data_IF_467348150635
#
_entry.id   IF_467348150635
#
_cell.length_a   1.000
_cell.length_b   1.000
_cell.length_c   1.000
_cell.angle_alpha   90.00
_cell.angle_beta   90.00
_cell.angle_gamma   90.00
#
_symmetry.space_group_name_H-M   'P 1'
#
loop_
_entity.id
_entity.type
_entity.pdbx_description
1 polymer ?
#
# COMPACT_ATOMS: atom_id res chain seq x y z
N UNK A 1 17.00 -18.40 42.69
CA UNK A 1 16.05 -18.98 42.12
C UNK A 1 15.07 -17.54 41.52
N UNK A 2 14.50 -17.25 42.27
CA UNK A 2 13.22 -16.18 42.10
C UNK A 2 14.12 -15.05 41.33
N UNK A 3 15.33 -14.54 41.20
CA UNK A 3 15.80 -13.60 40.27
C UNK A 3 16.00 -13.85 39.17
N UNK A 4 16.55 -15.06 39.08
CA UNK A 4 17.10 -15.38 37.34
C UNK A 4 15.44 -15.53 36.77
N UNK A 5 14.59 -16.42 37.23
CA UNK A 5 12.99 -16.11 36.57
C UNK A 5 12.89 -14.65 36.00
N UNK A 6 12.87 -13.70 36.70
CA UNK A 6 12.21 -12.17 36.54
C UNK A 6 13.50 -11.93 35.82
N UNK A 7 14.83 -12.02 35.48
CA UNK A 7 15.68 -11.55 34.61
C UNK A 7 15.43 -12.20 33.30
N UNK A 8 15.19 -13.79 33.28
CA UNK A 8 14.19 -14.26 32.21
C UNK A 8 13.10 -14.05 32.06
N UNK A 9 12.43 -13.51 32.08
CA UNK A 9 11.00 -12.98 32.24
C UNK A 9 11.55 -11.13 31.42
N UNK A 10 11.61 -10.92 31.79
CA UNK A 10 12.55 -9.18 31.53
C UNK A 10 12.82 -9.41 30.36
N UNK A 11 13.79 -10.88 29.87
CA UNK A 11 14.52 -10.58 28.48
C UNK A 11 13.71 -10.95 27.62
N UNK A 12 12.56 -11.89 27.90
CA UNK A 12 11.38 -12.03 26.73
C UNK A 12 10.43 -10.72 26.72
N UNK A 13 10.11 -9.86 27.25
CA UNK A 13 9.63 -8.82 27.39
C UNK A 13 10.25 -7.98 26.22
N UNK A 14 11.85 -8.10 26.39
CA UNK A 14 12.72 -6.96 25.52
C UNK A 14 12.98 -7.61 24.21
N UNK A 15 12.79 -9.07 23.89
CA UNK A 15 12.79 -9.74 23.09
C UNK A 15 11.91 -10.16 21.84
N UNK A 16 10.49 -9.16 21.71
CA UNK A 16 9.91 -9.17 21.28
C UNK A 16 10.06 -8.27 20.08
N UNK A 17 10.85 -9.33 19.11
CA UNK A 17 10.99 -8.83 17.80
C UNK A 17 9.57 -7.88 16.68
N UNK A 18 9.68 -6.39 17.28
CA UNK A 18 8.69 -5.55 16.50
C UNK A 18 8.97 -5.82 14.62
N UNK A 19 8.31 -6.81 14.26
CA UNK A 19 8.01 -6.70 13.01
C UNK A 19 7.43 -5.34 12.67
N UNK A 20 7.91 -4.42 11.95
CA UNK A 20 7.61 -2.89 11.05
C UNK A 20 6.85 -3.50 10.32
N UNK A 21 5.32 -2.54 10.31
CA UNK A 21 4.21 -3.36 9.56
C UNK A 21 4.87 -2.86 8.06
N UNK A 22 4.27 -3.38 7.50
CA UNK A 22 4.33 -3.69 5.39
C UNK A 22 3.27 -3.51 5.09
N UNK A 23 3.67 -2.40 4.25
CA UNK A 23 2.60 -2.29 3.35
C UNK A 23 1.96 -3.56 2.66
N UNK A 24 0.60 -3.60 2.76
CA UNK A 24 -0.14 -4.59 1.57
C UNK A 24 0.34 -4.39 0.27
N UNK A 25 0.51 -5.40 -1.01
CA UNK A 25 0.39 -5.31 -2.44
C UNK A 25 -1.03 -4.52 -2.87
N UNK A 26 -0.78 -3.51 -3.16
CA UNK A 26 -2.29 -3.15 -4.29
C UNK A 26 -2.60 -4.48 -5.05
N UNK A 27 -3.85 -4.16 -4.89
CA UNK A 27 -5.04 -5.18 -6.13
C UNK A 27 -5.32 -4.42 -6.90
N UNK A 28 -5.02 -4.13 -8.10
CA UNK A 28 -5.66 -3.63 -9.16
C UNK A 28 -6.59 -4.56 -10.15
N UNK A 29 -7.69 -3.78 -10.34
CA UNK A 29 -8.77 -4.52 -10.82
C UNK A 29 -9.04 -3.95 -11.83
N UNK A 30 -9.10 -4.30 -13.63
CA UNK A 30 -9.64 -3.84 -14.98
C UNK A 30 -10.76 -3.85 -14.96
N UNK A 31 -11.76 -2.74 -15.40
CA UNK A 31 -12.65 -2.79 -15.60
C UNK A 31 -13.21 -2.41 -16.65
N UNK A 32 -14.81 -3.26 -16.96
CA UNK A 32 -15.09 -3.21 -17.86
C UNK A 32 -16.28 -2.24 -18.54
N UNK A 33 -16.76 -0.81 -19.19
CA UNK A 33 -16.02 -1.15 -20.36
C UNK A 33 -14.32 -0.13 -20.63
N UNK A 34 -14.67 0.75 -19.79
CA UNK A 34 -12.78 1.47 -19.21
C UNK A 34 -12.97 1.51 -17.42
N UNK A 35 -12.35 2.19 -17.16
CA UNK A 35 -11.68 2.69 -15.89
C UNK A 35 -10.65 1.27 -15.30
N UNK A 36 -10.17 1.65 -13.98
CA UNK A 36 -9.55 0.30 -13.13
C UNK A 36 -9.63 0.61 -11.75
N UNK A 37 -9.69 -0.34 -10.91
CA UNK A 37 -9.41 0.16 -9.33
C UNK A 37 -8.29 -0.60 -9.16
N UNK A 38 -7.89 0.57 -8.07
CA UNK A 38 -6.53 0.22 -7.13
C UNK A 38 -6.81 0.01 -5.78
N UNK A 39 -6.89 -0.80 -5.03
CA UNK A 39 -6.82 -1.11 -3.52
C UNK A 39 -5.83 -1.77 -2.90
N UNK A 40 -5.98 -1.46 -1.45
CA UNK A 40 -5.33 -2.39 -0.08
C UNK A 40 -6.39 -2.55 0.74
N UNK A 41 -6.31 -3.54 1.26
CA UNK A 41 -7.28 -3.49 2.95
C UNK A 41 -6.85 -3.17 3.74
N UNK A 42 -7.91 -2.53 4.63
CA UNK A 42 -8.02 -2.07 5.65
C UNK A 42 -7.21 -2.51 6.66
N UNK A 43 -6.83 -1.84 7.64
CA UNK A 43 -5.92 -1.89 9.27
C UNK A 43 -5.79 -1.40 9.75
N UNK A 44 -6.12 -1.71 11.33
CA UNK A 44 -6.39 -0.59 11.99
C UNK A 44 -4.99 0.39 12.04
N UNK A 45 -5.76 1.95 12.39
CA UNK A 45 -4.24 2.76 12.38
C UNK A 45 -4.24 3.44 11.21
N UNK A 46 -4.28 2.74 10.45
CA UNK A 46 -4.24 3.69 8.87
C UNK A 46 -4.96 5.07 8.70
N UNK A 47 -4.31 5.69 8.35
CA UNK A 47 -5.66 7.09 8.50
C UNK A 47 -5.04 7.81 6.51
N UNK A 48 -4.08 7.65 5.88
CA UNK A 48 -4.30 7.65 4.68
C UNK A 48 -3.42 6.86 4.22
N UNK A 49 -3.97 6.34 2.65
CA UNK A 49 -3.55 5.33 1.46
C UNK A 49 -3.57 6.69 0.05
N UNK A 50 -2.67 6.45 -0.63
CA UNK A 50 -1.96 6.98 -1.54
C UNK A 50 -1.82 6.29 -2.39
N UNK A 51 -1.73 6.62 -3.89
CA UNK A 51 -1.51 5.86 -5.00
C UNK A 51 -0.77 6.44 -6.56
N UNK A 52 0.13 6.66 -6.58
CA UNK A 52 0.64 7.12 -7.58
C UNK A 52 1.53 6.03 -8.93
N UNK A 53 0.85 6.89 -10.22
CA UNK A 53 1.43 5.90 -11.33
C UNK A 53 1.50 6.33 -12.24
N UNK A 54 1.84 5.87 -13.20
CA UNK A 54 1.74 5.60 -15.03
C UNK A 54 1.43 4.65 -15.34
N UNK A 55 1.50 4.96 -17.01
CA UNK A 55 0.70 3.91 -18.00
C UNK A 55 1.87 3.88 -18.88
N UNK A 56 2.04 2.31 -19.31
CA UNK A 56 3.39 2.58 -20.31
C UNK A 56 4.59 3.07 -20.67
N UNK A 57 4.88 3.66 -18.73
CA UNK A 57 5.98 4.70 -18.99
C UNK A 57 6.40 3.96 -17.09
N UNK A 58 8.00 3.87 -17.09
CA UNK A 58 8.54 3.79 -16.03
C UNK A 58 8.53 4.84 -15.02
N UNK A 59 8.51 4.47 -13.42
CA UNK A 59 8.49 5.51 -12.50
C UNK A 59 9.81 5.87 -12.64
N UNK A 60 10.44 6.98 -12.21
CA UNK A 60 11.51 8.15 -11.67
C UNK A 60 11.25 8.17 -10.24
N UNK A 61 11.76 7.13 -9.61
CA UNK A 61 11.93 6.81 -8.19
C UNK A 61 9.95 6.94 -7.73
N UNK A 62 10.48 7.95 -6.38
CA UNK A 62 8.73 8.27 -6.46
C UNK A 62 8.43 9.68 -6.80
N UNK A 63 8.45 9.62 -8.07
CA UNK A 63 8.01 10.56 -8.32
C UNK A 63 5.89 10.64 -8.51
N UNK A 64 5.47 11.82 -8.54
CA UNK A 64 3.90 11.98 -8.57
C UNK A 64 3.31 10.91 -9.79
N UNK A 65 3.60 10.80 -10.75
CA UNK A 65 3.14 9.82 -11.79
C UNK A 65 2.04 10.63 -12.65
N UNK A 66 1.39 10.07 -13.58
CA UNK A 66 0.12 10.56 -14.31
C UNK A 66 -1.39 10.44 -13.22
N UNK A 67 -1.19 9.41 -12.80
CA UNK A 67 -2.28 9.13 -11.38
C UNK A 67 -1.55 9.65 -10.02
N UNK A 68 -1.68 10.36 -9.35
CA UNK A 68 -1.49 10.88 -8.19
C UNK A 68 -2.49 11.35 -7.21
N UNK A 69 -2.68 10.53 -6.09
CA UNK A 69 -4.11 10.94 -5.16
C UNK A 69 -4.01 10.33 -3.72
N UNK A 70 -4.43 11.06 -3.09
CA UNK A 70 -4.67 10.47 -1.46
C UNK A 70 -6.11 10.28 -1.49
N UNK A 71 -6.35 9.19 -0.76
CA UNK A 71 -7.19 8.74 0.39
C UNK A 71 -7.40 8.36 1.94
N UNK A 72 -8.18 9.31 1.56
CA UNK A 72 -8.39 9.79 3.35
C UNK A 72 -9.12 9.21 4.56
N UNK A 73 -10.01 8.61 3.24
CA UNK A 73 -11.35 7.01 3.68
C UNK A 73 -11.31 5.87 3.46
N UNK A 74 -11.17 4.94 4.24
CA UNK A 74 -11.40 3.42 3.86
C UNK A 74 -13.05 3.38 3.33
N UNK A 75 -13.50 2.59 2.34
CA UNK A 75 -14.56 2.22 2.01
C UNK A 75 -14.90 0.89 1.96
N UNK A 76 -16.17 0.01 2.88
CA UNK A 76 -15.99 -1.61 2.71
C UNK A 76 -14.92 -2.37 3.05
N UNK A 77 -14.12 -1.74 4.08
CA UNK A 77 -13.10 -2.60 4.72
C UNK A 77 -11.50 -2.04 3.96
N UNK A 78 -11.69 -1.16 2.79
CA UNK A 78 -10.94 -0.99 2.24
C UNK A 78 -10.43 0.72 1.52
N UNK A 79 -8.82 0.98 1.20
CA UNK A 79 -8.67 2.20 0.76
C UNK A 79 -8.82 2.07 -0.79
N UNK A 80 -9.35 2.66 -1.35
CA UNK A 80 -9.79 2.43 -2.65
C UNK A 80 -9.63 3.55 -3.63
N UNK A 81 -8.65 3.58 -4.62
CA UNK A 81 -8.41 4.70 -6.03
C UNK A 81 -9.21 4.16 -6.76
N UNK A 82 -9.99 5.48 -7.51
CA UNK A 82 -10.86 4.77 -8.62
C UNK A 82 -10.54 5.48 -9.97
N UNK A 83 -10.30 4.99 -10.84
CA UNK A 83 -10.19 5.53 -12.36
C UNK A 83 -11.62 5.42 -13.01
N UNK A 84 -12.44 5.81 -13.72
CA UNK A 84 -13.24 6.00 -13.84
C UNK A 84 -13.08 6.15 -15.98
N UNK A 85 -11.97 6.51 -16.47
CA UNK A 85 -12.02 6.99 -17.77
C UNK A 85 -11.06 6.54 -18.69
N UNK A 86 -9.90 6.03 -17.69
CA UNK A 86 -8.85 5.05 -18.63
C UNK A 86 -9.04 3.98 -19.04
N UNK A 87 -9.24 3.84 -20.58
CA UNK A 87 -9.43 2.67 -21.20
C UNK A 87 -8.00 1.81 -21.37
N UNK A 88 -7.50 0.84 -20.71
CA UNK A 88 -6.60 0.17 -20.51
C UNK A 88 -6.92 -1.37 -21.76
N UNK A 89 -5.93 -1.53 -22.16
CA UNK A 89 -6.34 -2.78 -22.83
C UNK A 89 -4.71 -3.69 -23.05
N UNK A 90 -5.24 -5.10 -23.01
CA UNK A 90 -4.24 -6.23 -22.88
C UNK A 90 -3.14 -6.16 -23.76
N UNK A 91 -1.67 -5.80 -23.04
CA UNK A 91 -0.29 -5.24 -23.32
C UNK A 91 -0.10 -4.18 -22.55
N UNK A 92 -0.94 -3.19 -21.84
CA UNK A 92 -0.78 -2.26 -21.04
C UNK A 92 -0.04 -2.82 -20.18
N UNK A 93 1.01 -1.74 -19.55
CA UNK A 93 1.39 -2.09 -18.27
C UNK A 93 1.42 -1.07 -17.51
N UNK A 94 0.94 -0.83 -16.23
CA UNK A 94 1.24 0.07 -15.37
C UNK A 94 2.31 0.28 -13.83
N UNK A 95 2.74 1.05 -13.82
CA UNK A 95 4.05 1.20 -13.16
C UNK A 95 3.60 1.85 -11.98
N UNK A 96 3.98 1.95 -11.05
CA UNK A 96 3.24 2.58 -9.73
C UNK A 96 4.18 2.35 -8.56
N UNK A 97 3.98 3.15 -7.54
CA UNK A 97 4.50 3.26 -5.97
C UNK A 97 3.20 3.12 -4.95
N UNK A 98 2.79 3.06 -3.91
CA UNK A 98 1.62 3.13 -3.14
C UNK A 98 2.39 3.69 -1.76
N UNK A 99 1.46 4.60 -1.13
CA UNK A 99 1.91 5.58 0.25
C UNK A 99 0.76 5.02 1.37
N UNK A 100 1.62 4.41 2.31
CA UNK A 100 0.26 4.45 4.07
C UNK A 100 0.91 5.25 5.07
N UNK A 101 -0.23 5.93 5.91
CA UNK A 101 0.08 6.49 7.10
C UNK A 101 -0.48 5.40 7.89
N UNK A 102 0.41 4.52 8.82
CA UNK A 102 -0.40 3.97 9.59
C UNK A 102 0.59 4.47 11.04
N UNK A 103 -0.39 4.70 11.75
CA UNK A 103 -0.29 4.86 13.28
C UNK A 103 0.96 6.29 13.69
N UNK A 104 0.72 7.00 12.54
CA UNK A 104 1.59 8.24 12.03
C UNK A 104 2.84 8.21 11.36
N UNK A 105 3.11 6.89 10.71
CA UNK A 105 4.34 6.43 10.00
C UNK A 105 4.06 5.91 8.95
N UNK A 106 4.79 6.46 7.77
CA UNK A 106 4.88 6.44 6.38
C UNK A 106 5.51 5.02 5.86
N UNK A 107 4.81 4.54 5.23
CA UNK A 107 5.15 2.90 5.11
C UNK A 107 4.96 2.81 2.90
N UNK A 108 5.14 1.96 2.19
CA UNK A 108 5.27 2.41 0.80
C UNK A 108 5.27 0.82 -0.07
N UNK A 109 4.65 0.50 -0.91
CA UNK A 109 4.98 -0.57 -1.76
C UNK A 109 5.85 0.21 -2.79
N UNK A 110 7.05 0.36 -3.12
CA UNK A 110 8.11 0.80 -4.26
C UNK A 110 8.05 -0.76 -5.47
N UNK A 111 8.01 -0.10 -6.50
CA UNK A 111 8.46 -0.49 -7.39
C UNK A 111 7.02 -1.94 -8.10
N UNK A 112 5.82 -0.91 -8.23
CA UNK A 112 4.95 -1.88 -8.62
C UNK A 112 4.94 -1.92 -10.04
N UNK A 113 4.52 -3.25 -10.32
CA UNK A 113 4.52 -3.14 -11.89
C UNK A 113 3.22 -4.17 -12.21
N UNK A 114 2.13 -3.62 -12.72
CA UNK A 114 0.49 -4.62 -13.35
C UNK A 114 0.73 -4.31 -14.69
N UNK A 115 0.88 -5.52 -15.07
CA UNK A 115 0.87 -6.04 -16.83
C UNK A 115 -1.66 -6.38 -16.25
N UNK A 116 -2.05 -5.41 -18.06
CA UNK A 116 -3.19 -5.88 -18.45
C UNK A 116 -3.59 -7.38 -18.85
#
# INVERSE_FOLDING_TARGET
MLKILFCIHFINVLLQSSIAYQVPPADITVLEPQGFVVSIPHDDGITLFAFHGKLNEEMNGLEAGTWSRDIVQPKDGHWVFFDRNTKLKPGDVLYFWTYVIKDGLGYRQDDGVFHV
#
